data_IF_566525528793
#
_entry.id   IF_566525528793
#
_cell.length_a   1.000
_cell.length_b   1.000
_cell.length_c   1.000
_cell.angle_alpha   90.00
_cell.angle_beta   90.00
_cell.angle_gamma   90.00
#
_symmetry.space_group_name_H-M   'P 1'
#
loop_
_entity.id
_entity.type
_entity.pdbx_description
1 polymer ?
#
# COMPACT_ATOMS: atom_id res chain seq x y z
N UNK A 1 14.13 34.74 34.02
CA UNK A 1 12.87 34.50 33.88
C UNK A 1 13.58 33.35 32.51
N UNK A 2 12.88 32.17 32.98
CA UNK A 2 12.68 30.88 32.12
C UNK A 2 11.44 30.94 31.00
N UNK A 3 11.63 31.08 30.08
CA UNK A 3 10.19 30.87 29.40
C UNK A 3 10.10 29.79 29.05
N UNK A 4 9.27 29.42 29.39
CA UNK A 4 8.69 27.27 28.79
C UNK A 4 9.22 27.34 26.67
N UNK A 5 10.09 26.73 27.07
CA UNK A 5 10.20 26.30 25.81
C UNK A 5 9.29 25.24 24.88
N UNK A 6 8.50 25.59 23.70
CA UNK A 6 8.27 23.98 23.08
C UNK A 6 9.12 22.79 22.92
N UNK A 7 8.66 21.75 22.62
CA UNK A 7 9.04 20.95 22.47
C UNK A 7 9.64 20.69 21.06
N UNK A 8 8.99 21.01 20.11
CA UNK A 8 9.49 21.35 18.88
C UNK A 8 10.78 22.35 18.97
N UNK A 9 10.97 23.39 19.67
CA UNK A 9 12.20 24.16 19.64
C UNK A 9 13.37 23.71 19.84
N UNK A 10 13.22 22.52 21.20
CA UNK A 10 14.01 21.70 21.48
C UNK A 10 14.45 20.76 21.12
N UNK A 11 13.78 19.96 20.56
CA UNK A 11 14.30 19.32 19.42
C UNK A 11 14.92 19.89 18.26
N UNK A 12 14.62 21.04 17.58
CA UNK A 12 15.65 21.43 16.41
C UNK A 12 16.53 21.81 16.92
N UNK A 13 16.61 22.30 18.12
CA UNK A 13 18.37 22.04 17.90
C UNK A 13 19.22 21.12 18.57
N UNK A 14 18.61 19.67 18.68
CA UNK A 14 19.27 18.62 19.10
C UNK A 14 19.14 17.14 17.82
N UNK A 15 18.23 17.66 17.19
CA UNK A 15 17.98 16.40 15.81
C UNK A 15 19.06 16.87 14.89
N UNK A 16 20.65 16.28 14.69
CA UNK A 16 21.08 16.68 13.28
C UNK A 16 21.07 15.75 11.89
N UNK A 17 19.89 14.94 12.27
CA UNK A 17 19.56 14.05 11.12
C UNK A 17 18.43 13.54 11.49
N UNK A 18 17.76 14.16 10.56
CA UNK A 18 15.67 13.90 10.31
C UNK A 18 15.83 12.91 9.05
N UNK A 19 14.85 11.71 8.61
CA UNK A 19 14.70 10.92 7.58
C UNK A 19 13.59 10.83 7.32
N UNK A 20 13.08 11.41 6.05
CA UNK A 20 11.50 11.58 5.96
C UNK A 20 11.63 9.98 4.73
N UNK A 21 10.92 8.93 6.49
CA UNK A 21 10.75 7.94 5.24
C UNK A 21 9.41 7.11 4.88
N UNK A 22 9.02 6.96 4.10
CA UNK A 22 7.83 6.49 3.47
C UNK A 22 7.35 4.99 4.27
N UNK A 23 6.96 5.14 5.35
CA UNK A 23 6.55 4.10 5.95
C UNK A 23 5.70 2.55 5.25
N UNK A 24 4.75 3.09 4.59
CA UNK A 24 3.72 3.09 3.79
C UNK A 24 2.86 3.59 2.54
N UNK A 25 3.18 3.29 1.45
CA UNK A 25 2.67 3.99 0.35
C UNK A 25 1.31 3.36 0.25
N UNK A 26 -0.18 3.63 -0.09
CA UNK A 26 -0.99 3.39 -0.45
C UNK A 26 -1.49 4.08 -1.67
N UNK A 27 -1.22 2.85 -3.01
CA UNK A 27 -1.59 3.66 -4.45
C UNK A 27 -2.60 2.61 -5.06
N UNK A 28 -3.77 3.41 -4.90
CA UNK A 28 -4.86 3.69 -5.63
C UNK A 28 -4.41 3.14 -6.98
N UNK A 29 -4.77 2.30 -7.70
CA UNK A 29 -4.70 2.03 -9.58
C UNK A 29 -5.69 2.07 -10.06
N UNK A 30 -6.25 2.43 -11.22
CA UNK A 30 -7.13 2.04 -11.63
C UNK A 30 -7.17 1.01 -12.43
N UNK A 31 -7.88 -0.14 -12.09
CA UNK A 31 -7.76 -1.48 -13.29
C UNK A 31 -9.35 -1.72 -14.02
N UNK A 32 -8.69 -1.75 -15.16
CA UNK A 32 -10.09 -1.46 -16.20
C UNK A 32 -11.07 -2.80 -16.28
N UNK A 33 -10.00 -3.83 -16.37
CA UNK A 33 -10.47 -5.20 -16.13
C UNK A 33 -11.39 -5.71 -14.79
N UNK A 34 -11.23 -4.63 -14.08
CA UNK A 34 -11.93 -5.18 -12.69
C UNK A 34 -13.48 -4.41 -12.36
N UNK A 35 -13.87 -3.51 -13.66
CA UNK A 35 -14.92 -2.94 -13.40
C UNK A 35 -16.16 -3.33 -13.78
N UNK A 36 -16.20 -4.78 -14.60
CA UNK A 36 -16.87 -5.56 -15.52
C UNK A 36 -16.82 -6.94 -14.51
N UNK A 37 -18.26 -7.69 -14.30
CA UNK A 37 -18.71 -8.98 -13.39
C UNK A 37 -17.67 -10.13 -14.36
N UNK A 38 -17.65 -9.95 -15.33
CA UNK A 38 -16.81 -11.34 -16.26
C UNK A 38 -14.73 -10.99 -15.87
N UNK A 39 -14.55 -9.36 -15.62
CA UNK A 39 -13.12 -9.48 -15.06
C UNK A 39 -12.53 -9.47 -13.81
N UNK A 40 -14.06 -9.30 -12.97
CA UNK A 40 -13.66 -9.84 -11.85
C UNK A 40 -14.00 -11.08 -11.65
N UNK A 41 -14.52 -12.08 -12.19
CA UNK A 41 -14.43 -13.28 -11.79
C UNK A 41 -13.54 -14.06 -12.66
N UNK A 42 -13.16 -13.62 -13.52
CA UNK A 42 -11.69 -14.03 -14.36
C UNK A 42 -10.24 -13.77 -12.91
N UNK A 43 -10.39 -12.62 -12.57
CA UNK A 43 -9.30 -11.94 -11.33
C UNK A 43 -9.76 -13.03 -10.35
N UNK A 44 -10.49 -13.41 -9.71
CA UNK A 44 -10.90 -14.51 -8.54
C UNK A 44 -10.52 -15.83 -8.94
N UNK A 45 -10.72 -16.27 -10.08
CA UNK A 45 -10.18 -17.87 -10.72
C UNK A 45 -8.61 -17.65 -10.86
N UNK A 46 -8.11 -16.41 -11.47
CA UNK A 46 -6.99 -16.72 -12.13
C UNK A 46 -5.32 -15.90 -11.42
N UNK A 47 -6.01 -15.13 -10.03
CA UNK A 47 -5.02 -14.59 -9.65
C UNK A 47 -5.30 -14.73 -8.20
N UNK A 48 -6.59 -15.03 -7.94
CA UNK A 48 -6.67 -15.40 -6.66
C UNK A 48 -6.78 -17.22 -5.86
N UNK A 49 -7.04 -17.75 -7.16
CA UNK A 49 -6.92 -19.03 -7.67
C UNK A 49 -7.68 -19.87 -6.62
N UNK A 50 -9.17 -19.21 -6.87
CA UNK A 50 -10.29 -19.85 -6.36
C UNK A 50 -11.15 -20.73 -7.49
N UNK A 51 -11.46 -21.75 -7.59
CA UNK A 51 -12.29 -21.80 -8.57
C UNK A 51 -13.72 -21.64 -8.84
N UNK A 52 -14.65 -20.60 -7.75
CA UNK A 52 -15.44 -19.85 -7.70
C UNK A 52 -15.69 -18.86 -7.25
N UNK A 53 -16.93 -17.62 -8.32
CA UNK A 53 -16.41 -16.59 -7.40
C UNK A 53 -17.62 -16.19 -6.38
N UNK A 54 -17.69 -16.86 -5.02
CA UNK A 54 -18.64 -17.39 -4.03
C UNK A 54 -19.08 -16.05 -3.75
N UNK A 55 -20.29 -15.45 -3.39
CA UNK A 55 -20.92 -14.23 -2.68
C UNK A 55 -20.04 -13.74 -1.56
N UNK A 56 -19.36 -15.04 -0.83
CA UNK A 56 -18.71 -14.46 0.54
C UNK A 56 -17.25 -13.83 -0.37
N UNK A 57 -16.58 -14.31 -0.91
CA UNK A 57 -15.71 -13.69 -1.98
C UNK A 57 -15.64 -12.45 -2.16
N UNK A 58 -16.92 -12.33 -3.39
CA UNK A 58 -17.25 -11.21 -4.01
C UNK A 58 -17.31 -9.84 -3.18
N UNK A 59 -18.37 -10.21 -1.94
CA UNK A 59 -18.33 -8.87 -1.13
C UNK A 59 -17.50 -8.63 -0.23
N UNK A 60 -16.33 -9.80 -0.18
CA UNK A 60 -14.87 -9.30 0.63
C UNK A 60 -14.41 -8.49 -0.11
N UNK A 61 -14.19 -8.49 -1.73
CA UNK A 61 -13.31 -7.87 -2.46
C UNK A 61 -14.43 -6.18 -2.64
N UNK A 62 -15.54 -6.41 -2.45
CA UNK A 62 -16.15 -4.98 -2.82
C UNK A 62 -16.32 -4.23 -1.43
N UNK A 63 -16.07 -4.80 0.06
CA UNK A 63 -15.76 -3.76 0.79
C UNK A 63 -14.17 -3.70 1.46
N UNK A 64 -13.00 -4.52 0.53
CA UNK A 64 -11.59 -4.11 1.42
C UNK A 64 -11.43 -2.97 0.24
N UNK A 65 -11.96 -2.53 -0.71
CA UNK A 65 -11.76 -1.44 -1.94
C UNK A 65 -10.60 -1.64 -2.52
N UNK A 66 -9.62 -2.91 -2.12
CA UNK A 66 -8.07 -3.05 -2.19
C UNK A 66 -7.94 -4.76 -3.10
N UNK A 67 -7.22 -4.70 -4.00
CA UNK A 67 -7.25 -6.13 -4.79
C UNK A 67 -5.07 -6.24 -3.93
N UNK A 68 -4.94 -7.28 -3.96
CA UNK A 68 -3.49 -7.27 -3.75
C UNK A 68 -2.85 -7.76 -5.50
N UNK A 69 -2.38 -6.84 -6.01
CA UNK A 69 -1.82 -7.08 -7.00
C UNK A 69 -0.02 -7.22 -6.47
N UNK A 70 0.44 -8.17 -6.56
CA UNK A 70 2.06 -8.47 -6.38
C UNK A 70 2.95 -7.53 -7.50
N UNK A 71 2.80 -6.60 -7.35
CA UNK A 71 3.76 -5.51 -8.18
C UNK A 71 5.55 -5.78 -7.54
N UNK A 72 6.08 -6.25 -8.12
CA UNK A 72 7.39 -5.97 -7.14
C UNK A 72 8.64 -4.90 -7.16
N UNK A 73 8.02 -3.75 -6.00
CA UNK A 73 8.15 -2.89 -6.05
C UNK A 73 9.73 -2.79 -5.04
N UNK A 74 10.53 -3.37 -5.63
CA UNK A 74 11.99 -3.18 -4.81
C UNK A 74 13.26 -4.85 -5.46
N UNK A 75 13.28 -5.06 -6.34
CA UNK A 75 14.00 -5.85 -6.73
C UNK A 75 15.35 -4.89 -7.72
N UNK A 76 15.74 -4.07 -7.46
CA UNK A 76 17.28 -3.84 -8.01
C UNK A 76 18.22 -3.94 -6.96
N UNK A 77 18.87 -5.29 -6.63
CA UNK A 77 19.97 -5.37 -6.30
C UNK A 77 21.33 -5.41 -6.93
N UNK A 78 21.60 -4.04 -7.36
CA UNK A 78 23.20 -4.22 -8.24
C UNK A 78 23.68 -3.25 -6.72
N UNK A 79 24.18 -4.57 -5.69
CA UNK A 79 25.43 -4.01 -5.24
C UNK A 79 26.53 -4.46 -5.52
N UNK A 80 27.21 -3.39 -6.56
CA UNK A 80 28.56 -3.69 -7.06
C UNK A 80 29.06 -2.63 -5.90
N UNK A 81 29.77 -3.37 -4.75
CA UNK A 81 30.42 -3.30 -3.89
C UNK A 81 31.81 -4.24 -3.41
#
# INVERSE_FOLDING_TARGET
MTVARSVSDVLSDHVRFEVECIDRMYCNVYVPQLQFAAGLIGYIQRQMGLPIASTGVSFHLCKSGVVHHRTAVGRSRRSVL
#
